data_IF_779498968475
#
_entry.id   IF_779498968475
#
_cell.length_a   1.000
_cell.length_b   1.000
_cell.length_c   1.000
_cell.angle_alpha   90.00
_cell.angle_beta   90.00
_cell.angle_gamma   90.00
#
_symmetry.space_group_name_H-M   'P 1'
#
loop_
_entity.id
_entity.type
_entity.pdbx_description
1 polymer ?
#
# COMPACT_ATOMS: atom_id res chain seq x y z
N UNK A 1 20.27 30.84 14.77
CA UNK A 1 19.14 31.00 14.30
C UNK A 1 19.45 32.24 13.40
N UNK A 2 19.39 31.52 11.57
CA UNK A 2 19.26 33.00 11.24
C UNK A 2 18.54 33.87 11.08
N UNK A 3 18.65 35.19 11.38
CA UNK A 3 17.85 36.49 11.40
C UNK A 3 17.50 36.79 9.96
N UNK A 4 15.75 36.38 9.81
CA UNK A 4 15.58 36.20 8.73
C UNK A 4 15.43 38.09 8.46
N UNK A 5 15.59 39.14 6.84
CA UNK A 5 15.53 39.73 6.62
C UNK A 5 13.81 39.94 6.08
N UNK A 6 12.64 40.43 6.91
CA UNK A 6 11.88 40.61 6.51
C UNK A 6 11.76 41.23 5.21
N UNK A 7 12.38 42.13 4.44
CA UNK A 7 12.51 43.59 3.29
C UNK A 7 12.44 42.23 1.91
N UNK A 8 12.93 41.07 2.22
CA UNK A 8 12.96 40.49 1.02
C UNK A 8 12.04 40.45 0.32
N UNK A 9 11.79 40.49 -0.98
CA UNK A 9 10.93 40.22 -2.10
C UNK A 9 10.75 39.01 -2.26
N UNK A 10 9.67 38.33 -2.40
CA UNK A 10 9.09 36.44 -2.43
C UNK A 10 9.33 35.71 -1.29
N UNK A 11 8.78 36.35 0.22
CA UNK A 11 9.27 35.35 1.15
C UNK A 11 7.92 35.12 1.16
N UNK A 12 7.58 34.06 1.49
CA UNK A 12 6.35 33.15 1.74
C UNK A 12 5.98 32.88 2.86
N UNK A 13 4.77 33.09 4.19
CA UNK A 13 5.12 32.56 5.51
C UNK A 13 3.88 31.46 5.46
N UNK A 14 4.73 30.39 6.22
CA UNK A 14 3.28 29.15 6.33
C UNK A 14 3.23 28.75 7.75
N UNK A 15 2.32 28.72 8.88
CA UNK A 15 2.21 28.29 9.76
C UNK A 15 1.60 26.78 9.95
N UNK A 16 2.62 25.46 10.22
CA UNK A 16 2.47 24.28 10.18
C UNK A 16 4.07 23.54 9.85
N UNK A 17 3.88 21.85 9.77
CA UNK A 17 5.01 21.18 9.52
C UNK A 17 4.92 21.08 8.33
N UNK A 18 6.17 21.38 7.54
CA UNK A 18 6.91 21.38 6.09
C UNK A 18 7.34 19.33 6.23
N UNK A 19 6.75 18.77 5.14
CA UNK A 19 7.72 17.47 5.32
C UNK A 19 7.41 17.08 3.79
N UNK A 20 8.58 16.36 3.42
CA UNK A 20 8.38 15.33 1.72
C UNK A 20 6.75 14.83 1.48
N UNK A 21 6.98 14.86 0.77
CA UNK A 21 5.14 14.14 0.03
C UNK A 21 5.40 12.88 0.30
N UNK A 22 4.37 12.12 0.95
CA UNK A 22 3.83 11.22 1.23
C UNK A 22 3.64 9.89 0.33
N UNK A 23 3.95 9.02 0.40
CA UNK A 23 4.09 8.04 -0.24
C UNK A 23 3.01 6.81 0.16
N UNK A 24 2.11 6.27 -0.26
CA UNK A 24 1.19 5.44 -0.47
C UNK A 24 1.88 3.87 -0.86
N UNK A 25 2.13 2.79 -0.10
CA UNK A 25 2.85 2.22 -0.55
C UNK A 25 1.51 0.82 -0.70
N UNK A 26 0.43 0.94 -0.80
CA UNK A 26 -0.41 -0.30 -0.90
C UNK A 26 -2.10 0.64 -1.54
N UNK A 27 -2.19 0.22 -2.54
CA UNK A 27 -3.66 0.92 -3.16
C UNK A 27 -4.08 -0.21 -4.26
N UNK A 28 -5.91 -0.29 -4.09
CA UNK A 28 -6.57 -0.42 -5.42
C UNK A 28 -6.88 0.18 -6.29
N UNK A 29 -6.42 0.82 -7.32
CA UNK A 29 -6.64 1.83 -7.94
C UNK A 29 -7.83 1.19 -9.23
N UNK A 30 -7.54 0.72 -9.47
CA UNK A 30 -8.49 -0.59 -10.51
C UNK A 30 -9.98 -0.45 -9.81
N UNK A 31 -10.06 -0.79 -8.61
CA UNK A 31 -11.88 -0.53 -7.46
C UNK A 31 -12.09 0.75 -7.22
N UNK A 32 -11.60 1.79 -7.57
CA UNK A 32 -12.35 3.06 -7.25
C UNK A 32 -13.61 3.90 -7.34
N UNK A 33 -14.06 2.71 -8.61
CA UNK A 33 -15.57 3.19 -8.95
C UNK A 33 -16.43 2.22 -8.01
N UNK A 34 -15.96 1.69 -6.96
CA UNK A 34 -16.63 0.87 -5.92
C UNK A 34 -17.10 1.73 -4.77
N UNK A 35 -16.42 2.89 -4.99
CA UNK A 35 -16.38 3.70 -3.34
C UNK A 35 -17.87 3.79 -2.98
N UNK A 36 -18.05 3.25 -1.60
CA UNK A 36 -19.58 3.13 -0.66
C UNK A 36 -20.56 2.11 -1.17
N UNK A 37 -19.93 1.48 -2.08
CA UNK A 37 -20.99 0.00 -2.38
C UNK A 37 -20.65 -1.05 -1.56
N UNK A 38 -19.87 -1.11 -0.66
CA UNK A 38 -19.53 -2.54 0.10
C UNK A 38 -20.02 -2.14 1.72
N UNK A 39 -20.52 -2.36 2.44
CA UNK A 39 -21.28 -1.51 3.95
C UNK A 39 -19.81 -1.98 4.55
N UNK A 40 -19.48 -1.27 6.28
CA UNK A 40 -18.73 -1.88 6.90
C UNK A 40 -18.79 -2.56 7.86
N UNK A 41 -17.83 -3.23 8.29
CA UNK A 41 -17.85 -4.08 9.45
C UNK A 41 -18.27 -5.76 8.90
N UNK A 42 -17.85 -5.85 7.83
CA UNK A 42 -18.44 -7.02 7.30
C UNK A 42 -18.04 -8.57 7.77
N UNK A 43 -16.43 -7.81 7.79
CA UNK A 43 -15.49 -8.97 8.33
C UNK A 43 -14.74 -9.71 6.31
N UNK A 44 -13.85 -9.94 6.34
CA UNK A 44 -13.37 -9.64 4.81
C UNK A 44 -13.65 -10.73 4.04
N UNK A 45 -14.14 -12.22 4.19
CA UNK A 45 -14.77 -13.14 3.58
C UNK A 45 -16.06 -12.52 3.12
N UNK A 46 -16.97 -11.90 3.46
CA UNK A 46 -18.59 -11.27 3.30
C UNK A 46 -18.06 -9.73 2.03
N UNK A 47 -16.83 -8.97 2.60
CA UNK A 47 -16.41 -8.09 1.71
C UNK A 47 -16.28 -8.79 -0.12
N UNK A 48 -15.16 -9.22 0.33
CA UNK A 48 -14.61 -9.96 -0.78
C UNK A 48 -15.81 -10.32 -1.88
N UNK A 49 -17.31 -11.26 -0.75
CA UNK A 49 -18.46 -11.86 -1.69
C UNK A 49 -19.01 -10.49 -2.48
N UNK A 50 -19.17 -9.22 -1.70
CA UNK A 50 -19.71 -8.14 -2.04
C UNK A 50 -18.81 -7.41 -3.32
N UNK A 51 -17.63 -7.45 -3.12
CA UNK A 51 -16.55 -6.92 -4.24
C UNK A 51 -17.05 -7.73 -5.02
N UNK A 52 -16.76 -9.15 -5.37
CA UNK A 52 -17.24 -10.25 -6.37
C UNK A 52 -18.14 -9.79 -7.33
N UNK A 53 -19.52 -10.11 -6.47
CA UNK A 53 -20.46 -9.64 -6.64
C UNK A 53 -20.70 -7.83 -7.18
N UNK A 54 -20.60 -7.40 -6.84
CA UNK A 54 -20.65 -5.72 -7.53
C UNK A 54 -19.80 -5.02 -8.01
N UNK A 55 -18.40 -5.70 -8.63
CA UNK A 55 -17.76 -5.07 -9.50
C UNK A 55 -17.70 -4.90 -11.08
N UNK A 56 -18.73 -5.62 -11.41
CA UNK A 56 -18.95 -5.35 -12.75
C UNK A 56 -20.02 -4.11 -13.15
N UNK A 57 -19.51 -3.16 -13.71
CA UNK A 57 -18.93 -1.90 -14.07
C UNK A 57 -19.46 -1.52 -15.53
N UNK A 58 -19.74 -0.29 -16.16
CA UNK A 58 -19.61 0.17 -17.36
C UNK A 58 -17.93 0.54 -17.43
N UNK A 59 -17.50 0.14 -18.53
CA UNK A 59 -15.80 0.60 -18.63
C UNK A 59 -15.94 1.75 -18.58
N UNK A 60 -16.68 2.94 -19.14
CA UNK A 60 -16.21 4.34 -19.01
C UNK A 60 -16.26 4.65 -17.63
N UNK A 61 -17.21 4.29 -16.35
CA UNK A 61 -17.41 4.47 -15.48
C UNK A 61 -16.29 4.05 -14.59
N UNK A 62 -15.38 3.02 -14.57
CA UNK A 62 -14.24 2.59 -14.45
C UNK A 62 -13.37 3.44 -14.67
N UNK A 63 -13.05 3.38 -15.80
CA UNK A 63 -11.87 4.79 -15.88
C UNK A 63 -11.87 6.20 -15.98
N UNK A 64 -13.12 6.39 -15.33
CA UNK A 64 -13.87 7.88 -14.80
C UNK A 64 -13.05 7.95 -13.35
N UNK A 65 -13.57 6.85 -12.60
CA UNK A 65 -13.25 6.86 -11.08
C UNK A 65 -11.84 6.64 -10.99
N UNK A 66 -11.09 6.05 -11.69
CA UNK A 66 -9.49 5.93 -11.58
C UNK A 66 -8.87 7.31 -11.99
N UNK A 67 -9.42 8.15 -12.80
CA UNK A 67 -8.43 9.31 -13.31
C UNK A 67 -9.06 10.54 -11.92
N UNK A 68 -10.53 9.99 -11.25
CA UNK A 68 -10.22 11.13 -10.52
C UNK A 68 -10.07 10.99 -8.83
N UNK A 69 -9.73 9.15 -8.41
CA UNK A 69 -9.15 8.67 -7.56
C UNK A 69 -6.81 9.36 -7.83
N UNK A 70 -6.56 8.89 -8.79
CA UNK A 70 -5.26 9.51 -8.92
C UNK A 70 -5.13 10.62 -9.15
N UNK A 71 -6.24 11.69 -8.90
CA UNK A 71 -6.33 13.19 -9.12
C UNK A 71 -6.39 13.29 -7.37
N UNK A 72 -7.52 12.79 -7.19
CA UNK A 72 -7.52 12.85 -5.39
C UNK A 72 -6.09 12.37 -4.45
N UNK A 73 -5.19 11.43 -4.70
CA UNK A 73 -4.25 11.29 -4.00
C UNK A 73 -3.10 11.94 -4.55
N UNK A 74 -2.89 12.79 -5.67
CA UNK A 74 -2.05 13.93 -5.59
C UNK A 74 -2.51 14.86 -4.92
N UNK A 75 -4.06 15.58 -4.70
CA UNK A 75 -4.50 16.59 -4.02
C UNK A 75 -4.04 16.15 -2.71
N UNK A 76 -4.17 14.68 -2.33
CA UNK A 76 -3.67 14.49 -0.84
C UNK A 76 -2.52 14.67 -0.12
N UNK A 77 -1.52 15.18 -1.22
CA UNK A 77 0.12 15.43 -1.26
C UNK A 77 0.85 13.80 -1.46
N UNK A 78 0.79 12.84 -2.05
CA UNK A 78 1.14 11.68 -2.07
C UNK A 78 2.07 12.01 -3.61
N UNK A 79 2.83 11.06 -3.64
CA UNK A 79 4.12 11.21 -4.67
C UNK A 79 4.63 10.05 -5.42
N UNK A 80 4.06 8.67 -4.27
CA UNK A 80 4.71 7.59 -5.66
C UNK A 80 3.53 6.47 -4.57
N UNK A 81 2.88 5.73 -5.31
CA UNK A 81 2.27 4.48 -4.60
C UNK A 81 2.14 3.26 -5.22
N UNK A 82 2.28 2.41 -4.58
CA UNK A 82 2.38 1.13 -4.53
C UNK A 82 0.68 0.10 -5.23
N UNK A 83 0.80 0.04 -6.06
CA UNK A 83 -0.68 -0.01 -6.52
C UNK A 83 -1.28 -1.41 -7.42
N UNK A 84 -1.65 -2.13 -6.81
CA UNK A 84 -2.40 -3.50 -6.74
C UNK A 84 -2.89 -3.46 -8.46
N UNK A 85 -2.65 -4.18 -9.21
CA UNK A 85 -3.37 -4.51 -10.95
C UNK A 85 -3.46 -5.73 -10.96
N UNK A 86 -4.78 -6.00 -11.24
CA UNK A 86 -5.42 -7.39 -12.03
C UNK A 86 -5.50 -7.36 -13.64
N UNK A 87 -5.86 -6.06 -14.04
CA UNK A 87 -6.66 -5.52 -14.91
C UNK A 87 -5.23 -4.58 -15.56
N UNK A 88 -5.30 -4.34 -16.96
CA UNK A 88 -4.42 -3.15 -17.55
C UNK A 88 -5.34 -1.64 -17.31
N UNK A 89 -6.48 -1.32 -17.01
CA UNK A 89 -7.50 0.08 -17.29
C UNK A 89 -6.79 1.19 -16.69
N UNK A 90 -5.57 0.91 -15.65
CA UNK A 90 -4.89 2.06 -14.60
C UNK A 90 -4.13 2.55 -15.71
N UNK A 91 -2.94 1.35 -15.88
CA UNK A 91 -1.79 1.77 -17.33
C UNK A 91 -2.05 3.04 -17.83
N UNK A 92 -2.66 3.29 -18.39
CA UNK A 92 -3.08 4.92 -19.13
C UNK A 92 -2.97 5.80 -18.42
N UNK A 93 -3.48 5.27 -17.23
CA UNK A 93 -3.94 6.83 -16.26
C UNK A 93 -2.57 6.78 -15.56
N UNK A 94 -1.65 5.87 -15.19
CA UNK A 94 -0.33 5.83 -14.50
C UNK A 94 0.74 6.29 -15.54
N UNK A 95 0.59 6.38 -16.95
CA UNK A 95 1.78 6.78 -17.56
C UNK A 95 1.39 8.37 -17.52
N UNK A 96 0.36 8.86 -17.70
CA UNK A 96 -0.21 10.64 -17.74
C UNK A 96 0.20 11.17 -16.48
N UNK A 97 -0.01 9.97 -15.22
CA UNK A 97 -0.03 11.21 -14.03
C UNK A 97 0.75 11.92 -13.47
N UNK A 98 0.84 12.67 -12.59
CA UNK A 98 1.95 13.30 -11.49
C UNK A 98 2.75 12.63 -10.40
N UNK A 99 1.75 11.36 -10.17
CA UNK A 99 2.47 10.44 -9.49
C UNK A 99 3.27 9.09 -10.21
N UNK A 100 4.48 8.65 -8.83
CA UNK A 100 5.14 7.71 -9.40
C UNK A 100 4.21 6.20 -8.92
N UNK A 101 4.70 5.48 -9.95
CA UNK A 101 3.62 4.06 -9.52
C UNK A 101 4.59 2.96 -9.50
N UNK A 102 4.88 1.65 -8.55
CA UNK A 102 5.03 0.62 -8.86
C UNK A 102 4.02 -0.27 -8.67
N UNK A 103 3.80 -0.74 -9.85
CA UNK A 103 2.60 -1.57 -10.11
C UNK A 103 2.73 -3.29 -9.73
N UNK A 104 2.52 -3.75 -8.63
CA UNK A 104 1.92 -4.95 -8.47
C UNK A 104 1.05 -5.53 -9.10
N UNK A 105 1.86 -6.44 -10.46
CA UNK A 105 0.75 -7.34 -11.15
C UNK A 105 0.51 -8.33 -10.11
N UNK A 106 -0.96 -8.66 -9.39
CA UNK A 106 -1.19 -9.56 -8.63
C UNK A 106 -1.64 -11.01 -9.24
N UNK A 107 -1.14 -11.89 -8.72
CA UNK A 107 -1.49 -13.69 -9.07
C UNK A 107 -2.32 -14.58 -8.23
N UNK A 108 -2.94 -14.63 -8.72
CA UNK A 108 -4.00 -15.43 -7.66
C UNK A 108 -4.73 -16.89 -8.29
N UNK A 109 -4.56 -17.93 -8.34
CA UNK A 109 -5.75 -18.84 -8.85
C UNK A 109 -6.30 -19.98 -7.88
N UNK A 110 -6.42 -18.97 -6.46
CA UNK A 110 -7.64 -19.67 -5.21
C UNK A 110 -7.68 -20.81 -4.93
N UNK A 111 -5.84 -21.10 -4.43
CA UNK A 111 -5.57 -22.71 -4.22
C UNK A 111 -5.98 -23.79 -5.34
N UNK A 112 -6.12 -23.33 -6.33
CA UNK A 112 -6.79 -24.41 -7.10
C UNK A 112 -5.91 -24.75 -8.52
N UNK A 113 -5.40 -25.70 -8.22
CA UNK A 113 -3.71 -25.96 -9.58
C UNK A 113 -4.54 -26.23 -10.78
N UNK A 114 -6.14 -26.76 -11.17
CA UNK A 114 -6.59 -26.70 -12.60
C UNK A 114 -6.35 -25.44 -12.80
N UNK A 115 -6.55 -24.14 -12.37
CA UNK A 115 -6.85 -22.72 -12.67
C UNK A 115 -5.18 -22.13 -12.98
N UNK A 116 -4.23 -22.38 -12.63
CA UNK A 116 -3.10 -22.20 -12.52
C UNK A 116 -2.17 -21.98 -13.80
N UNK A 117 -2.63 -22.93 -15.06
CA UNK A 117 -2.57 -22.62 -16.58
C UNK A 117 -2.58 -21.48 -16.89
N UNK A 118 -4.27 -21.57 -16.77
CA UNK A 118 -4.90 -20.63 -17.49
C UNK A 118 -5.01 -18.95 -16.74
N UNK A 119 -4.26 -18.99 -15.26
CA UNK A 119 -4.34 -17.36 -14.80
C UNK A 119 -2.52 -17.07 -14.81
N UNK A 120 -2.27 -17.83 -14.80
CA UNK A 120 -0.49 -17.72 -15.20
C UNK A 120 -0.30 -16.54 -16.69
N UNK A 121 -1.15 -17.63 -17.95
CA UNK A 121 -1.52 -16.75 -19.20
C UNK A 121 -2.18 -15.61 -19.47
N UNK A 122 -3.03 -14.82 -18.36
CA UNK A 122 -3.77 -14.31 -18.41
C UNK A 122 -3.01 -13.12 -17.63
N UNK A 123 -2.24 -13.17 -16.37
CA UNK A 123 -1.24 -12.32 -15.35
C UNK A 123 -0.20 -12.06 -16.34
N UNK A 124 0.45 -13.11 -16.84
CA UNK A 124 2.03 -12.73 -17.90
C UNK A 124 1.20 -11.23 -18.85
N UNK A 125 -0.12 -11.45 -19.37
CA UNK A 125 -0.44 -10.43 -20.00
C UNK A 125 -0.64 -9.39 -19.56
N UNK A 126 -0.98 -9.11 -18.33
CA UNK A 126 -0.78 -7.46 -17.66
C UNK A 126 0.39 -7.31 -17.17
N UNK A 127 1.12 -8.10 -16.98
CA UNK A 127 2.60 -7.86 -17.01
C UNK A 127 3.09 -7.37 -17.79
N UNK A 128 3.59 -7.74 -18.74
CA UNK A 128 4.15 -7.57 -19.96
C UNK A 128 3.33 -6.21 -20.33
N UNK A 129 2.34 -5.45 -20.49
CA UNK A 129 1.53 -4.37 -20.52
C UNK A 129 1.96 -3.45 -19.44
N UNK A 130 2.26 -3.36 -18.05
CA UNK A 130 2.56 -2.96 -17.21
C UNK A 130 3.44 -2.21 -17.63
N UNK A 131 3.25 -0.33 -17.04
CA UNK A 131 4.32 0.94 -17.11
C UNK A 131 5.76 -0.01 -16.36
N UNK A 132 7.07 0.48 -17.12
CA UNK A 132 8.41 -0.17 -16.30
C UNK A 132 9.55 0.98 -17.52
N UNK A 133 8.88 2.26 -17.15
CA UNK A 133 10.16 3.19 -17.66
C UNK A 133 11.26 3.51 -16.92
N UNK A 134 11.51 3.18 -15.83
CA UNK A 134 12.37 3.78 -15.07
C UNK A 134 11.62 4.82 -14.06
N UNK A 135 10.66 5.51 -14.87
CA UNK A 135 9.38 6.58 -13.52
C UNK A 135 8.66 5.13 -13.19
N UNK A 136 8.18 4.66 -13.71
CA UNK A 136 7.22 3.55 -13.33
C UNK A 136 8.22 2.61 -13.26
N UNK A 137 7.71 1.54 -12.08
CA UNK A 137 7.88 0.30 -11.90
C UNK A 137 7.05 -1.24 -11.87
N UNK A 138 7.41 -2.08 -12.00
CA UNK A 138 6.33 -3.41 -11.76
C UNK A 138 6.85 -4.81 -11.26
N UNK A 139 6.44 -5.23 -10.80
CA UNK A 139 6.98 -6.50 -10.25
C UNK A 139 5.47 -7.82 -10.42
N UNK A 140 5.51 -8.99 -10.50
CA UNK A 140 4.49 -10.10 -10.14
C UNK A 140 4.49 -9.97 -8.29
N UNK A 141 3.19 -10.26 -8.09
CA UNK A 141 3.02 -10.53 -6.47
C UNK A 141 2.11 -11.40 -6.31
N UNK A 142 1.76 -12.58 -5.07
CA UNK A 142 1.01 -13.21 -4.94
C UNK A 142 0.11 -12.08 -4.11
N UNK A 143 -1.03 -12.42 -4.40
CA UNK A 143 -2.19 -11.68 -4.13
C UNK A 143 -2.04 -11.89 -2.41
N UNK A 144 -2.73 -13.08 -1.85
CA UNK A 144 -2.52 -13.76 -0.91
C UNK A 144 -2.18 -15.43 -0.15
N UNK A 145 -1.83 -15.65 0.91
CA UNK A 145 -1.73 -16.76 1.30
C UNK A 145 -2.79 -17.76 0.74
N UNK A 146 -3.93 -17.49 1.21
CA UNK A 146 -5.51 -18.40 1.02
C UNK A 146 -5.74 -18.35 -0.75
N UNK A 147 -5.00 -17.88 -1.57
CA UNK A 147 -5.28 -17.55 -2.80
C UNK A 147 -4.07 -17.99 -3.91
N UNK A 148 -2.99 -18.61 -3.47
CA UNK A 148 -1.89 -18.90 -4.27
C UNK A 148 -1.33 -20.02 -3.60
N UNK A 149 -1.27 -21.00 -4.96
CA UNK A 149 -1.07 -22.15 -5.05
C UNK A 149 0.61 -22.17 -5.15
N UNK A 150 1.62 -22.80 -4.29
CA UNK A 150 2.85 -23.26 -4.78
C UNK A 150 3.74 -23.51 -5.82
N UNK A 151 2.71 -23.90 -6.69
CA UNK A 151 3.37 -23.61 -8.24
C UNK A 151 3.00 -22.12 -8.90
N UNK A 152 2.30 -21.96 -8.71
CA UNK A 152 2.14 -20.35 -8.76
C UNK A 152 2.62 -19.15 -8.19
N UNK A 153 3.21 -19.72 -7.21
CA UNK A 153 4.50 -18.43 -6.14
C UNK A 153 5.89 -19.01 -7.60
N UNK A 154 6.25 -20.35 -7.10
CA UNK A 154 7.40 -20.41 -8.85
C UNK A 154 7.29 -19.89 -9.63
N UNK A 155 6.17 -19.08 -10.59
CA UNK A 155 5.99 -18.39 -11.29
C UNK A 155 6.29 -17.33 -10.92
N UNK A 156 5.82 -16.81 -10.26
CA UNK A 156 5.55 -15.59 -9.61
C UNK A 156 7.60 -15.26 -9.63
N UNK A 157 8.00 -15.95 -8.73
CA UNK A 157 9.68 -16.09 -8.59
C UNK A 157 10.25 -16.20 -9.57
N UNK A 158 10.50 -16.35 -10.78
CA UNK A 158 11.26 -16.86 -11.83
C UNK A 158 10.40 -15.20 -12.86
N UNK A 159 9.43 -15.13 -12.85
CA UNK A 159 9.29 -13.69 -13.55
C UNK A 159 9.82 -12.27 -12.68
N UNK A 160 10.02 -11.91 -11.81
CA UNK A 160 10.62 -11.05 -10.97
C UNK A 160 12.11 -11.32 -10.83
N UNK A 161 12.64 -9.95 -10.68
CA UNK A 161 14.33 -9.89 -10.83
C UNK A 161 15.06 -9.76 -9.23
N UNK A 162 16.17 -9.43 -8.79
CA UNK A 162 17.01 -8.93 -7.91
C UNK A 162 16.00 -7.77 -6.98
N UNK A 163 15.82 -7.10 -8.43
CA UNK A 163 15.26 -5.43 -8.22
C UNK A 163 14.42 -5.72 -7.40
N UNK A 164 13.14 -6.52 -7.51
CA UNK A 164 11.69 -6.68 -7.80
C UNK A 164 11.22 -6.63 -6.30
N UNK A 165 10.24 -5.96 -6.26
CA UNK A 165 9.38 -5.90 -4.86
C UNK A 165 8.25 -6.45 -4.99
N UNK A 166 8.22 -7.71 -3.57
CA UNK A 166 7.01 -8.08 -3.55
C UNK A 166 6.43 -7.92 -2.55
N UNK A 167 4.50 -7.62 -3.26
CA UNK A 167 3.69 -7.57 -1.92
C UNK A 167 2.63 -8.97 -1.71
N UNK A 168 2.23 -9.14 -0.40
CA UNK A 168 1.30 -10.06 -0.10
C UNK A 168 0.62 -9.55 0.67
N UNK A 169 -0.80 -9.74 0.50
CA UNK A 169 -1.90 -9.28 1.57
C UNK A 169 -1.70 -10.68 2.63
N UNK A 170 -1.66 -10.28 4.09
CA UNK A 170 -0.87 -11.35 5.04
C UNK A 170 -1.89 -11.12 6.31
N UNK A 171 -2.42 -12.16 6.90
CA UNK A 171 -2.62 -12.17 8.28
C UNK A 171 -3.64 -11.13 8.40
N UNK A 172 -4.59 -10.51 7.47
CA UNK A 172 -5.79 -9.76 7.21
C UNK A 172 -6.80 -10.26 8.42
N UNK A 173 -7.07 -11.47 8.85
CA UNK A 173 -8.42 -11.34 8.84
C UNK A 173 -7.97 -13.29 9.88
N UNK A 174 -8.83 -13.34 11.27
CA UNK A 174 -8.83 -14.73 11.47
C UNK A 174 -9.04 -15.92 11.06
N UNK A 175 -9.97 -15.71 9.78
CA UNK A 175 -10.28 -16.83 9.18
C UNK A 175 -8.80 -17.51 8.48
N UNK A 176 -8.26 -16.87 8.09
CA UNK A 176 -7.31 -16.89 7.05
C UNK A 176 -6.12 -17.99 7.71
N UNK A 177 -5.57 -17.62 8.93
CA UNK A 177 -4.86 -18.13 10.04
C UNK A 177 -5.68 -19.80 10.53
N UNK A 178 -7.34 -19.64 10.82
CA UNK A 178 -7.85 -21.02 10.85
C UNK A 178 -7.97 -21.66 9.31
N UNK A 179 -7.79 -21.23 8.43
CA UNK A 179 -7.34 -22.50 6.90
C UNK A 179 -6.17 -22.87 6.99
N UNK A 180 -5.27 -22.28 7.56
CA UNK A 180 -3.56 -22.53 7.79
C UNK A 180 -3.61 -23.89 8.77
N UNK A 181 -4.15 -23.41 9.88
CA UNK A 181 -3.84 -24.53 10.90
C UNK A 181 -4.31 -25.64 10.83
N UNK A 182 -5.62 -25.70 10.48
CA UNK A 182 -6.69 -26.62 10.98
C UNK A 182 -7.57 -27.23 9.66
N UNK A 183 -7.36 -25.90 8.22
CA UNK A 183 -8.28 -26.01 7.20
C UNK A 183 -9.38 -25.79 7.84
N UNK A 184 -10.28 -25.01 8.38
CA UNK A 184 -10.90 -24.60 9.21
C UNK A 184 -11.55 -22.91 9.26
N UNK A 185 -12.31 -22.80 9.42
CA UNK A 185 -13.35 -21.26 9.47
C UNK A 185 -13.99 -20.89 8.20
N UNK A 186 -14.11 -19.69 7.82
CA UNK A 186 -14.84 -19.26 7.35
C UNK A 186 -14.54 -18.94 5.47
N UNK A 187 -13.57 -19.29 5.17
CA UNK A 187 -12.53 -19.58 4.07
C UNK A 187 -13.05 -20.88 3.01
N UNK A 188 -13.45 -22.31 4.06
CA UNK A 188 -13.79 -23.48 3.75
C UNK A 188 -15.04 -23.25 3.19
N UNK A 189 -15.71 -22.39 3.75
CA UNK A 189 -17.54 -22.37 3.51
C UNK A 189 -17.23 -21.50 2.30
N UNK A 190 -16.54 -20.37 2.24
CA UNK A 190 -16.24 -19.23 0.98
C UNK A 190 -15.44 -20.26 -0.68
N UNK A 191 -14.64 -21.22 0.08
CA UNK A 191 -14.09 -21.82 -1.47
C UNK A 191 -15.22 -22.69 -1.96
N UNK A 192 -15.92 -23.69 -0.97
CA UNK A 192 -16.98 -24.60 -1.45
C UNK A 192 -18.41 -24.00 -2.17
N UNK A 193 -18.16 -22.44 -1.82
CA UNK A 193 -19.81 -21.85 -2.70
C UNK A 193 -19.02 -21.33 -4.26
N UNK A 194 -17.42 -21.33 -4.32
CA UNK A 194 -16.99 -21.03 -5.48
C UNK A 194 -16.75 -22.49 -6.11
N UNK A 195 -17.40 -23.83 -5.89
CA UNK A 195 -17.35 -24.97 -6.07
C UNK A 195 -15.74 -25.74 -5.87
N UNK A 196 -15.31 -24.84 -5.28
CA UNK A 196 -13.30 -25.38 -4.86
C UNK A 196 -13.46 -26.02 -3.50
N UNK A 197 -13.64 -27.08 -3.76
CA UNK A 197 -13.71 -28.28 -2.15
C UNK A 197 -12.17 -27.73 -1.44
N UNK A 198 -11.27 -27.63 -2.27
CA UNK A 198 -9.41 -27.39 -1.12
C UNK A 198 -9.29 -29.06 -1.27
N UNK A 199 -9.46 -30.00 -2.13
CA UNK A 199 -8.94 -31.13 -1.73
C UNK A 199 -7.50 -31.21 -1.91
N UNK A 200 -6.86 -30.74 -2.73
CA UNK A 200 -5.44 -30.54 -2.84
C UNK A 200 -4.58 -30.10 -1.49
N UNK A 201 -5.61 -28.69 -1.17
CA UNK A 201 -4.86 -28.00 0.23
C UNK A 201 -4.74 -28.85 1.46
N UNK A 202 -3.61 -29.06 1.99
CA UNK A 202 -3.26 -29.56 3.23
C UNK A 202 -2.78 -28.13 4.36
N UNK A 203 -3.54 -28.74 5.66
CA UNK A 203 -3.00 -26.96 6.44
C UNK A 203 -1.78 -27.44 7.01
N UNK A 204 -0.76 -26.53 7.67
CA UNK A 204 0.42 -26.59 7.34
C UNK A 204 0.89 -26.92 8.88
N UNK A 205 -0.77 -26.32 10.16
CA UNK A 205 -0.32 -26.52 11.40
C UNK A 205 0.28 -25.23 11.95
N UNK A 206 0.06 -23.97 11.74
CA UNK A 206 0.74 -23.14 11.55
C UNK A 206 0.46 -21.76 10.90
N UNK A 207 0.36 -20.20 11.43
CA UNK A 207 -0.43 -19.33 10.63
C UNK A 207 0.39 -19.15 9.05
N UNK A 208 -0.93 -18.27 8.23
CA UNK A 208 -0.74 -18.47 6.98
C UNK A 208 0.62 -17.89 6.49
N UNK A 209 1.26 -16.93 7.08
CA UNK A 209 2.85 -16.43 6.85
C UNK A 209 4.00 -17.66 6.68
N UNK A 210 3.49 -18.48 7.11
CA UNK A 210 4.69 -19.60 7.02
C UNK A 210 4.30 -20.15 6.16
N UNK A 211 3.58 -20.47 5.39
CA UNK A 211 2.80 -21.19 3.98
C UNK A 211 3.71 -20.31 2.93
N UNK A 212 3.36 -18.63 2.79
CA UNK A 212 4.14 -18.09 2.07
C UNK A 212 5.51 -17.97 1.99
N UNK A 213 6.20 -17.83 3.13
CA UNK A 213 7.59 -17.77 3.02
C UNK A 213 8.24 -18.85 2.71
N UNK A 214 7.41 -19.91 2.86
CA UNK A 214 8.12 -21.58 2.30
C UNK A 214 7.87 -21.68 1.38
N UNK A 215 7.81 -20.45 0.44
CA UNK A 215 7.17 -20.67 -1.25
C UNK A 215 7.64 -19.29 -1.95
N UNK A 216 7.61 -18.51 -1.03
CA UNK A 216 8.41 -16.67 -1.78
C UNK A 216 9.56 -16.94 -2.16
N UNK A 217 10.18 -16.35 -2.95
CA UNK A 217 11.76 -16.01 -2.91
C UNK A 217 12.20 -14.42 -1.96
N UNK A 218 13.14 -15.08 -0.64
CA UNK A 218 13.64 -15.05 0.34
C UNK A 218 13.67 -13.71 0.25
N UNK A 219 14.95 -13.63 -1.15
CA UNK A 219 16.11 -12.79 -1.17
C UNK A 219 15.26 -11.53 -2.06
N UNK A 220 14.05 -11.25 -2.31
CA UNK A 220 13.33 -10.53 -2.84
C UNK A 220 12.92 -9.22 -1.98
N UNK A 221 12.84 -7.80 -1.81
CA UNK A 221 12.45 -6.94 -1.34
C UNK A 221 11.07 -7.42 -0.71
N UNK A 222 10.16 -7.27 0.58
CA UNK A 222 9.02 -7.60 0.58
C UNK A 222 8.55 -6.73 1.40
N UNK A 223 6.95 -6.63 1.07
CA UNK A 223 6.20 -5.85 1.33
C UNK A 223 4.76 -7.03 2.05
N UNK A 224 4.91 -7.43 3.14
CA UNK A 224 3.62 -7.55 3.84
C UNK A 224 2.13 -6.38 4.46
N UNK A 225 1.18 -6.53 3.67
CA UNK A 225 -0.01 -5.80 3.94
C UNK A 225 -0.74 -6.22 4.53
N UNK A 226 -1.09 -5.27 5.80
CA UNK A 226 -2.51 -5.27 6.41
C UNK A 226 -1.72 -6.00 8.04
N UNK A 227 -1.28 -7.14 8.07
CA UNK A 227 -0.95 -7.55 9.32
C UNK A 227 -1.45 -7.54 10.75
N UNK A 228 -2.70 -7.94 10.74
CA UNK A 228 -3.78 -7.40 11.46
C UNK A 228 -3.87 -8.35 12.62
N UNK A 229 -3.40 -9.37 12.22
CA UNK A 229 -3.63 -10.70 12.85
C UNK A 229 -2.44 -11.21 13.40
N UNK A 230 -1.09 -10.08 12.83
CA UNK A 230 0.13 -10.71 13.04
C UNK A 230 0.26 -10.94 15.05
N UNK A 231 0.81 -12.19 14.89
CA UNK A 231 1.69 -12.46 16.45
C UNK A 231 3.31 -12.01 16.41
N UNK A 232 3.30 -11.99 17.88
CA UNK A 232 4.83 -11.72 17.93
C UNK A 232 5.62 -12.73 17.28
N UNK A 233 4.84 -13.67 17.23
CA UNK A 233 6.18 -14.62 16.85
C UNK A 233 6.18 -14.99 15.35
N UNK A 234 5.57 -14.59 14.94
CA UNK A 234 4.92 -14.40 13.32
C UNK A 234 6.17 -13.19 13.14
N UNK A 235 5.51 -12.37 13.93
CA UNK A 235 6.79 -10.71 13.54
C UNK A 235 8.54 -11.15 12.68
N UNK A 236 8.37 -11.92 14.51
CA UNK A 236 10.06 -12.45 14.78
C UNK A 236 10.38 -13.20 13.47
N UNK A 237 9.67 -14.44 13.18
CA UNK A 237 9.76 -15.68 12.28
C UNK A 237 10.43 -15.13 10.63
N UNK A 238 9.05 -13.64 10.40
CA UNK A 238 9.42 -13.41 9.27
C UNK A 238 10.79 -12.06 9.19
N UNK A 239 10.98 -11.48 10.14
CA UNK A 239 11.99 -10.70 10.18
C UNK A 239 13.46 -11.55 10.07
N UNK A 240 13.19 -13.28 10.89
CA UNK A 240 14.51 -14.04 10.88
C UNK A 240 14.90 -14.90 9.45
N UNK A 241 13.58 -14.78 8.41
CA UNK A 241 13.47 -15.44 7.09
C UNK A 241 13.82 -14.37 5.87
N UNK A 242 12.88 -13.58 6.01
CA UNK A 242 13.22 -12.17 4.55
C UNK A 242 14.23 -11.32 4.87
N UNK A 243 15.04 -11.10 3.94
CA UNK A 243 16.23 -10.48 4.07
C UNK A 243 15.74 -9.08 4.14
N UNK A 244 15.18 -8.45 3.24
CA UNK A 244 14.57 -7.28 3.46
C UNK A 244 13.05 -7.01 3.56
N UNK A 245 12.11 -6.74 4.93
CA UNK A 245 10.85 -6.93 5.00
C UNK A 245 10.41 -5.30 5.42
N UNK A 246 9.43 -4.76 4.72
CA UNK A 246 8.64 -3.75 5.35
C UNK A 246 7.03 -4.29 5.67
N UNK A 247 6.34 -3.65 6.81
CA UNK A 247 5.28 -3.93 6.92
C UNK A 247 4.51 -2.39 6.81
N UNK A 248 3.01 -3.15 6.17
CA UNK A 248 2.41 -1.95 5.56
C UNK A 248 1.28 -2.44 6.26
N UNK A 249 0.60 -1.05 6.98
CA UNK A 249 -0.53 -1.41 7.48
C UNK A 249 -1.87 -0.10 6.84
N UNK A 250 -2.82 -0.51 6.83
CA UNK A 250 -3.94 0.24 6.01
C UNK A 250 -5.80 0.56 7.16
N UNK A 251 -4.86 1.21 7.90
CA UNK A 251 -5.77 1.43 8.91
C UNK A 251 -7.06 1.93 8.46
N UNK A 252 -7.55 2.72 8.08
CA UNK A 252 -9.06 2.57 8.05
C UNK A 252 -9.49 1.72 6.74
N UNK A 253 -8.97 0.86 6.32
CA UNK A 253 -9.14 -0.54 5.47
C UNK A 253 -9.65 -1.58 6.07
N UNK A 254 -8.42 -1.91 7.74
CA UNK A 254 -8.62 -2.67 8.62
C UNK A 254 -9.91 -2.19 9.47
N UNK A 255 -9.82 -1.03 9.85
CA UNK A 255 -11.08 -0.56 10.48
C UNK A 255 -12.52 -0.77 10.08
N UNK A 256 -12.39 -0.66 8.56
CA UNK A 256 -13.65 -0.49 7.57
C UNK A 256 -14.08 -1.87 7.51
N UNK A 257 -13.37 -3.03 7.29
CA UNK A 257 -13.53 -4.26 6.90
C UNK A 257 -13.78 -5.64 8.29
N UNK A 258 -12.69 -5.65 8.99
CA UNK A 258 -12.49 -5.63 10.24
C UNK A 258 -12.91 -5.21 11.50
N UNK A 259 -12.59 -4.16 11.42
CA UNK A 259 -13.05 -3.04 12.93
C UNK A 259 -12.14 -3.00 13.81
N UNK A 260 -10.80 -3.07 13.05
CA UNK A 260 -9.95 -3.78 14.19
C UNK A 260 -8.46 -3.41 13.21
N UNK A 261 -7.11 -2.99 14.25
CA UNK A 261 -5.82 -2.51 13.94
C UNK A 261 -4.77 -3.91 14.23
N UNK A 262 -3.44 -3.31 13.43
CA UNK A 262 -2.71 -4.46 13.86
C UNK A 262 -2.39 -4.04 15.84
N UNK A 263 -1.82 -4.82 16.16
CA UNK A 263 -0.91 -4.70 17.28
C UNK A 263 0.27 -4.21 17.44
N UNK A 264 0.28 -2.77 17.07
CA UNK A 264 1.59 -1.84 16.56
C UNK A 264 2.48 -2.02 17.36
N UNK A 265 2.48 -2.55 19.17
CA UNK A 265 3.49 -2.02 19.47
C UNK A 265 4.49 -3.58 19.40
N UNK A 266 3.72 -4.54 18.85
CA UNK A 266 4.81 -5.84 18.10
C UNK A 266 5.64 -5.59 17.57
N UNK A 267 5.32 -4.45 16.37
CA UNK A 267 6.19 -4.15 15.29
C UNK A 267 6.75 -3.46 15.74
N UNK A 268 6.82 -2.27 16.67
CA UNK A 268 7.51 -1.26 16.97
C UNK A 268 8.77 -2.08 17.84
N UNK A 269 8.38 -2.88 18.84
CA UNK A 269 9.35 -3.52 19.72
C UNK A 269 10.14 -4.59 19.30
N UNK A 270 10.23 -4.76 17.46
CA UNK A 270 11.05 -5.48 17.19
C UNK A 270 11.86 -4.54 16.18
N UNK A 271 11.79 -3.38 16.00
CA UNK A 271 12.37 -2.60 14.87
C UNK A 271 12.05 -2.77 13.67
N UNK A 272 10.57 -3.03 13.06
CA UNK A 272 10.06 -2.92 11.84
C UNK A 272 9.84 -1.95 11.22
N UNK A 273 10.10 -2.30 10.23
CA UNK A 273 9.87 -0.82 8.55
C UNK A 273 8.61 -0.84 8.05
N UNK A 274 7.68 -0.35 9.33
CA UNK A 274 6.40 0.61 9.12
C UNK A 274 6.50 1.52 7.59
N UNK A 275 5.45 1.05 7.11
CA UNK A 275 4.83 2.17 6.29
C UNK A 275 3.45 1.84 6.34
N UNK A 276 2.94 2.74 5.30
CA UNK A 276 1.44 3.17 5.80
C UNK A 276 0.61 3.05 3.76
N UNK A 277 -0.44 2.32 3.82
CA UNK A 277 -1.11 2.16 2.41
C UNK A 277 -2.47 2.93 3.10
N UNK A 278 -3.65 3.02 2.14
CA UNK A 278 -4.98 3.25 1.80
C UNK A 278 -5.71 2.32 1.46
N UNK A 279 -5.17 1.00 0.89
CA UNK A 279 -6.24 0.10 0.09
C UNK A 279 -6.92 0.75 -0.75
N UNK A 280 -8.24 0.25 -1.11
CA UNK A 280 -8.87 0.51 -2.41
C UNK A 280 -10.11 1.73 -1.67
N UNK A 281 -10.80 2.20 -2.45
CA UNK A 281 -11.95 3.16 -2.15
C UNK A 281 -13.05 2.08 -2.18
N UNK A 282 -12.90 1.15 -2.17
CA UNK A 282 -14.03 -0.06 -1.55
C UNK A 282 -14.00 -0.03 -0.07
N UNK A 283 -12.81 -0.08 0.49
CA UNK A 283 -12.25 -0.61 1.81
C UNK A 283 -12.05 0.87 2.71
N UNK A 284 -12.36 1.83 2.19
CA UNK A 284 -11.69 3.50 2.67
C UNK A 284 -12.69 4.42 2.17
N UNK A 285 -12.91 5.45 2.83
CA UNK A 285 -13.48 6.54 2.45
C UNK A 285 -12.99 7.62 1.61
N UNK A 286 -11.68 7.41 1.40
CA UNK A 286 -10.70 8.44 0.78
C UNK A 286 -9.02 7.53 0.50
N UNK A 287 -8.50 8.18 -0.12
CA UNK A 287 -7.28 8.02 -0.71
C UNK A 287 -6.20 9.05 -0.30
N UNK A 288 -6.00 9.04 0.93
CA UNK A 288 -5.60 10.24 2.13
C UNK A 288 -4.35 9.40 2.95
N UNK A 289 -3.01 9.35 2.79
CA UNK A 289 -2.36 8.73 3.83
C UNK A 289 -2.54 9.60 5.10
N UNK A 290 -2.83 11.09 5.13
CA UNK A 290 -2.65 11.62 6.44
C UNK A 290 -4.09 11.61 6.86
N UNK A 291 -4.97 10.96 6.97
CA UNK A 291 -6.35 10.61 7.26
C UNK A 291 -6.00 8.65 7.88
N UNK A 292 -5.10 7.97 7.19
CA UNK A 292 -4.53 7.03 7.64
C UNK A 292 -3.62 7.15 8.75
N UNK A 293 -2.92 8.28 8.50
CA UNK A 293 -2.05 8.52 10.16
C UNK A 293 -2.81 9.02 11.10
N UNK A 294 -4.00 9.87 11.24
CA UNK A 294 -4.98 10.32 12.26
C UNK A 294 -5.51 9.16 12.95
N UNK A 295 -6.33 7.68 11.82
CA UNK A 295 -6.89 6.57 12.78
C UNK A 295 -5.96 5.94 13.39
N UNK A 296 -4.40 6.33 13.44
CA UNK A 296 -3.22 5.42 13.77
C UNK A 296 -3.04 6.26 15.08
N UNK A 297 -3.27 7.53 15.17
CA UNK A 297 -3.04 8.77 16.44
C UNK A 297 -4.00 8.98 17.25
N UNK A 298 -5.19 8.25 16.71
CA UNK A 298 -6.24 8.21 17.33
C UNK A 298 -6.55 7.43 18.02
N UNK A 299 -5.98 5.96 18.30
CA UNK A 299 -6.25 4.57 18.76
C UNK A 299 -5.21 4.13 19.31
N UNK A 300 -3.77 5.27 18.46
CA UNK A 300 -2.00 4.59 19.46
C UNK A 300 -1.76 6.02 19.48
N UNK A 301 -1.79 6.75 20.59
CA UNK A 301 -1.60 7.96 21.02
C UNK A 301 0.03 8.08 21.49
N UNK A 302 0.29 6.99 21.92
CA UNK A 302 1.70 7.01 22.09
C UNK A 302 2.88 6.83 21.03
N UNK A 303 2.30 6.64 19.67
CA UNK A 303 3.20 6.74 18.45
C UNK A 303 3.65 7.94 18.33
N UNK A 304 4.72 8.41 18.31
CA UNK A 304 5.16 9.50 17.94
C UNK A 304 4.86 10.06 16.87
N UNK A 305 4.33 11.50 16.24
CA UNK A 305 3.54 11.86 15.05
C UNK A 305 5.05 11.96 14.17
N UNK A 306 6.78 11.94 14.21
CA UNK A 306 7.24 11.81 13.85
C UNK A 306 7.83 10.40 13.16
N UNK A 307 7.38 9.38 14.16
CA UNK A 307 7.15 7.90 13.68
C UNK A 307 6.30 7.75 12.64
N UNK A 308 5.41 8.34 12.60
CA UNK A 308 4.50 8.01 11.85
C UNK A 308 4.60 8.67 10.36
N UNK A 309 4.96 10.22 10.48
CA UNK A 309 5.68 10.90 9.29
C UNK A 309 6.60 10.10 8.48
N UNK A 310 7.29 9.56 9.69
CA UNK A 310 8.64 8.44 8.56
C UNK A 310 8.07 7.18 7.92
N UNK A 311 7.36 6.61 8.86
CA UNK A 311 6.28 5.39 7.77
C UNK A 311 5.85 5.68 6.54
N UNK A 312 5.42 7.05 6.67
CA UNK A 312 4.36 7.61 5.64
C UNK A 312 4.74 8.28 4.44
N UNK A 313 6.33 8.20 4.84
CA UNK A 313 7.20 9.16 4.21
C UNK A 313 8.48 8.05 3.41
N UNK A 314 9.61 8.52 4.45
CA UNK A 314 10.85 8.00 3.86
C UNK A 314 10.74 5.83 4.18
N UNK A 315 10.40 5.51 4.88
CA UNK A 315 10.30 4.18 4.81
C UNK A 315 9.27 3.81 3.58
N UNK A 316 8.19 3.99 3.23
CA UNK A 316 7.56 4.42 2.53
C UNK A 316 8.24 4.27 1.06
N UNK A 317 8.88 5.54 0.97
CA UNK A 317 9.68 5.71 -0.46
C UNK A 317 11.29 4.14 -0.79
N UNK A 318 11.42 4.02 0.44
CA UNK A 318 12.94 2.64 0.31
C UNK A 318 11.86 1.90 0.17
N UNK A 319 10.65 1.49 0.89
CA UNK A 319 9.49 -0.08 0.77
C UNK A 319 9.98 0.04 -1.02
N UNK A 320 9.71 0.48 -1.45
CA UNK A 320 8.80 1.05 -3.03
C UNK A 320 9.98 1.28 -3.97
N UNK A 321 11.71 1.58 -3.43
CA UNK A 321 13.06 1.34 -4.03
C UNK A 321 12.38 3.24 -4.56
N UNK A 322 12.16 3.86 -4.41
CA UNK A 322 11.85 5.38 -4.50
C UNK A 322 13.32 6.23 -4.02
N UNK A 323 13.58 5.68 -3.31
CA UNK A 323 14.09 6.58 -1.81
C UNK A 323 15.57 7.32 -2.47
N UNK A 324 16.05 7.49 -3.68
CA UNK A 324 16.45 7.96 -4.15
C UNK A 324 16.50 9.64 -4.25
N UNK A 325 14.86 9.82 -4.95
CA UNK A 325 13.93 10.99 -4.96
C UNK A 325 13.65 11.18 -4.05
N UNK A 326 12.67 10.46 -3.61
CA UNK A 326 11.46 10.76 -2.45
C UNK A 326 12.00 10.31 -1.31
N UNK A 327 10.97 10.52 -0.04
CA UNK A 327 10.93 10.01 1.45
C UNK A 327 11.34 11.08 2.34
N UNK A 328 12.49 12.36 1.60
CA UNK A 328 13.41 13.00 2.37
C UNK A 328 13.11 14.49 2.00
N UNK A 329 13.29 15.32 2.69
CA UNK A 329 13.95 16.76 2.55
C UNK A 329 15.99 16.96 2.14
N UNK A 330 16.10 16.45 1.21
CA UNK A 330 17.70 16.37 1.27
C UNK A 330 17.85 16.80 -0.25
N UNK A 331 18.95 17.69 -0.10
CA UNK A 331 19.89 17.92 -1.48
C UNK A 331 20.11 17.03 -2.74
N UNK A 332 19.45 17.69 -3.64
CA UNK A 332 19.73 16.61 -4.70
C UNK A 332 18.39 15.34 -4.96
N UNK A 333 17.30 16.07 -4.07
CA UNK A 333 15.77 14.74 -4.08
C UNK A 333 14.99 15.66 -4.40
N UNK A 334 13.76 15.35 -5.70
CA UNK A 334 12.63 16.22 -5.62
C UNK A 334 11.40 15.57 -4.84
N UNK A 335 10.90 15.37 -3.76
CA UNK A 335 10.74 14.45 -3.16
C UNK A 335 9.13 15.40 -2.92
N UNK A 336 8.57 16.01 -3.51
CA UNK A 336 7.67 17.50 -3.37
C UNK A 336 7.61 17.91 -1.83
N UNK A 337 6.47 18.77 -1.67
CA UNK A 337 6.95 19.76 -0.38
C UNK A 337 5.40 19.47 -0.19
N UNK A 338 4.98 19.41 1.35
CA UNK A 338 3.86 19.36 1.46
C UNK A 338 3.63 20.40 2.68
N UNK A 339 3.04 20.90 3.20
CA UNK A 339 2.22 21.85 4.30
C UNK A 339 0.91 20.82 5.06
N UNK A 340 1.47 20.46 6.40
CA UNK A 340 0.40 19.79 7.55
C UNK A 340 0.18 21.24 7.97
N UNK A 341 -1.07 22.34 7.58
CA UNK A 341 -1.58 22.99 8.37
C UNK A 341 -2.39 22.72 9.47
N UNK A 342 -2.50 23.38 10.15
CA UNK A 342 -2.90 23.26 11.42
C UNK A 342 -2.74 22.26 12.32
N UNK A 343 -1.30 21.51 12.40
CA UNK A 343 -0.98 20.78 12.87
C UNK A 343 0.04 21.03 14.08
N UNK A 344 0.14 22.45 14.58
CA UNK A 344 0.79 22.95 16.02
C UNK A 344 0.45 23.06 16.83
N UNK A 345 -0.38 22.31 18.10
CA UNK A 345 -1.09 22.81 19.43
C UNK A 345 0.32 23.16 20.32
N UNK A 346 0.27 24.52 20.82
CA UNK A 346 1.03 24.65 21.80
C UNK A 346 2.61 24.56 21.32
N UNK A 347 3.50 23.79 21.79
CA UNK A 347 4.93 22.91 21.59
C UNK A 347 4.53 22.25 20.85
N UNK A 348 3.52 20.87 20.84
CA UNK A 348 3.48 19.85 19.93
C UNK A 348 2.95 19.70 18.76
N UNK A 349 3.44 18.79 17.64
CA UNK A 349 2.99 18.91 16.68
C UNK A 349 1.88 17.27 16.59
N UNK A 350 0.94 17.97 16.54
CA UNK A 350 -1.09 16.46 16.20
C UNK A 350 -1.25 16.60 14.65
N UNK A 351 -1.72 15.35 14.22
CA UNK A 351 -2.53 15.10 13.27
C UNK A 351 -4.00 15.13 13.09
N UNK A 352 -4.58 15.27 14.28
CA UNK A 352 -5.98 15.38 14.64
C UNK A 352 -6.94 16.64 13.54
N UNK A 353 -6.32 17.63 13.43
CA UNK A 353 -6.85 18.60 12.92
C UNK A 353 -6.14 19.02 11.85
N UNK A 354 -4.97 18.41 11.27
CA UNK A 354 -4.42 19.28 10.05
C UNK A 354 -5.05 18.96 8.91
N UNK A 355 -4.36 19.49 7.86
CA UNK A 355 -4.44 19.60 6.61
C UNK A 355 -3.73 19.30 5.94
N UNK A 356 -3.52 18.57 4.69
CA UNK A 356 -2.29 18.50 3.48
C UNK A 356 -2.53 19.66 2.66
N UNK A 357 -1.57 20.47 2.36
CA UNK A 357 -1.62 21.63 1.30
C UNK A 357 -0.34 21.41 0.60
N UNK A 358 -0.31 21.17 -0.75
CA UNK A 358 0.85 21.07 -1.35
C UNK A 358 1.74 22.51 -1.85
N UNK A 359 2.80 22.73 -1.61
CA UNK A 359 3.83 23.77 -2.11
C UNK A 359 4.07 23.38 -3.63
N UNK A 360 4.22 24.33 -4.50
CA UNK A 360 4.84 24.42 -5.78
C UNK A 360 5.81 25.52 -5.37
N UNK A 361 6.77 24.89 -5.66
CA UNK A 361 8.45 26.08 -5.73
C UNK A 361 8.22 26.91 -6.85
N UNK A 362 8.15 28.25 -6.94
CA UNK A 362 7.81 28.87 -7.85
C UNK A 362 9.35 28.90 -8.37
N UNK A 363 9.81 28.22 -9.90
CA UNK A 363 10.99 28.50 -10.28
C UNK A 363 11.73 29.75 -9.63
N UNK A 364 12.81 29.73 -9.24
CA UNK A 364 13.58 31.15 -9.07
C UNK A 364 13.58 32.02 -10.05
N UNK A 365 13.48 33.19 -10.39
CA UNK A 365 13.87 34.17 -11.39
C UNK A 365 15.21 33.98 -11.71
N UNK A 366 15.39 33.81 -12.91
CA UNK A 366 16.40 33.52 -13.69
C UNK A 366 17.00 34.85 -13.82
N UNK A 367 18.71 34.87 -13.43
CA UNK A 367 19.24 36.02 -13.05
C UNK A 367 19.09 36.45 -14.07
N UNK A 368 18.58 37.86 -13.96
CA UNK A 368 18.87 39.31 -15.23
C UNK A 368 19.97 39.54 -15.49
N UNK A 369 20.80 38.80 -16.77
CA UNK A 369 21.72 39.50 -17.38
C UNK A 369 22.17 40.61 -16.82
N UNK A 370 22.92 41.30 -16.23
CA UNK A 370 23.64 42.52 -15.94
C UNK A 370 23.95 42.68 -17.25
N UNK A 371 23.51 43.67 -18.02
CA UNK A 371 24.02 44.28 -18.83
C UNK A 371 25.70 44.55 -18.66
N UNK A 372 26.41 44.64 -18.71
CA UNK A 372 27.61 45.45 -18.33
C UNK A 372 27.73 46.41 -20.08
#
# INVERSE_FOLDING_TARGET
SATFDSTQPNIEYYKGVIIPGFINTHCHLELSHMKGLVPTGLGLISFIKEVVSKRNFEIQDILNAIQLADQEMFDNGIMAVGDISNMNHTFPFKLKSKLQYYTFVEYFDMLNPSWTERVIKQYNQVYNEAPSDGRHRRSAVPHAPYSVTPVLFDVINIVNNEQSVVSLHNEETTAENELFMSKSGGFVDFYNTLGNELNQFNPIGQSSIHYSLEHMDLNLRTLLVHNTMMSQEDIVFALNKLKEVYWCTCPNANMYIEGRLPEYQNFISNDCKMTVGTDSLTSNWQLSILEELKTIEQHYPDIGVFELLKWATLNGAKALGFDENLGSLEVGKSPGIVLLEDSIEGAHVILKNSKVKRLVLKKPLTKLKSKA
#
